data_IF_769583928404
#
_entry.id   IF_769583928404
#
_cell.length_a   1.000
_cell.length_b   1.000
_cell.length_c   1.000
_cell.angle_alpha   90.00
_cell.angle_beta   90.00
_cell.angle_gamma   90.00
#
_symmetry.space_group_name_H-M   'P 1'
#
loop_
_entity.id
_entity.type
_entity.pdbx_description
1 polymer ?
#
# COMPACT_ATOMS: atom_id res chain seq x y z
N UNK A 1 29.88 -6.95 -2.84
CA UNK A 1 29.29 -5.96 -4.06
C UNK A 1 28.67 -5.32 -3.54
N UNK A 2 27.72 -4.47 -4.51
CA UNK A 2 26.53 -3.75 -4.42
C UNK A 2 25.25 -5.24 -4.98
N UNK A 3 24.12 -5.27 -3.79
CA UNK A 3 22.99 -6.17 -4.40
C UNK A 3 22.03 -5.00 -4.51
N UNK A 4 21.08 -5.49 -5.32
CA UNK A 4 19.45 -4.82 -5.78
C UNK A 4 18.40 -6.08 -5.73
N UNK A 5 17.63 -5.65 -5.01
CA UNK A 5 16.67 -7.00 -5.10
C UNK A 5 15.67 -5.87 -5.87
N UNK A 6 14.87 -6.54 -7.16
CA UNK A 6 14.19 -6.21 -7.77
C UNK A 6 12.73 -6.66 -7.57
N UNK A 7 11.34 -5.97 -7.43
CA UNK A 7 9.88 -6.16 -7.40
C UNK A 7 9.55 -6.09 -8.52
N UNK A 8 8.85 -6.65 -9.58
CA UNK A 8 7.89 -6.10 -10.67
C UNK A 8 6.21 -6.18 -10.26
N UNK A 9 5.57 -4.82 -10.15
CA UNK A 9 4.41 -5.05 -10.16
C UNK A 9 3.74 -6.15 -11.22
N UNK A 10 1.79 -6.49 -11.02
CA UNK A 10 1.48 -7.07 -11.83
C UNK A 10 1.47 -6.04 -13.48
N UNK A 11 0.91 -5.18 -13.26
CA UNK A 11 0.98 -4.86 -14.77
C UNK A 11 1.97 -4.17 -15.48
N UNK A 12 3.49 -4.80 -14.56
CA UNK A 12 4.80 -4.84 -15.40
C UNK A 12 5.11 -6.39 -15.79
N UNK A 13 4.02 -7.45 -15.67
CA UNK A 13 4.26 -8.79 -16.14
C UNK A 13 2.85 -9.00 -17.12
N UNK A 14 2.07 -8.21 -16.93
CA UNK A 14 0.81 -8.78 -17.84
C UNK A 14 1.06 -9.34 -18.87
N UNK A 15 1.89 -9.26 -19.85
CA UNK A 15 2.17 -9.89 -21.19
C UNK A 15 3.70 -10.39 -21.46
N UNK A 16 3.86 -10.54 -22.60
CA UNK A 16 5.09 -10.88 -23.20
C UNK A 16 6.25 -9.63 -23.90
N UNK A 17 4.94 -8.74 -24.06
CA UNK A 17 5.88 -7.47 -24.08
C UNK A 17 6.48 -6.65 -22.90
N UNK A 18 5.75 -6.82 -21.95
CA UNK A 18 6.37 -6.53 -20.72
C UNK A 18 7.69 -7.51 -19.69
N UNK A 19 7.25 -8.47 -20.18
CA UNK A 19 8.64 -9.62 -19.82
C UNK A 19 9.74 -8.92 -20.08
N UNK A 20 9.80 -8.84 -21.78
CA UNK A 20 10.88 -8.17 -22.15
C UNK A 20 11.43 -6.96 -21.66
N UNK A 21 10.84 -5.99 -21.55
CA UNK A 21 11.09 -4.91 -20.85
C UNK A 21 11.94 -5.04 -19.31
N UNK A 22 11.48 -6.07 -18.49
CA UNK A 22 11.23 -6.20 -17.62
C UNK A 22 13.05 -6.97 -17.21
N UNK A 23 13.17 -8.03 -18.36
CA UNK A 23 14.10 -8.55 -18.59
C UNK A 23 15.49 -7.39 -18.77
N UNK A 24 14.91 -6.49 -19.91
CA UNK A 24 16.40 -5.33 -20.42
C UNK A 24 16.43 -4.46 -19.14
N UNK A 25 15.09 -4.01 -18.25
CA UNK A 25 15.90 -3.47 -17.07
C UNK A 25 16.67 -4.04 -15.53
N UNK A 26 16.56 -5.59 -15.67
CA UNK A 26 17.76 -6.38 -15.31
C UNK A 26 19.05 -6.09 -15.72
N UNK A 27 19.04 -6.44 -16.98
CA UNK A 27 20.49 -6.15 -17.82
C UNK A 27 21.29 -4.77 -17.79
N UNK A 28 20.37 -3.87 -17.14
CA UNK A 28 20.99 -2.49 -17.18
C UNK A 28 22.12 -2.55 -15.83
N UNK A 29 21.59 -3.50 -15.00
CA UNK A 29 22.80 -3.36 -13.65
C UNK A 29 22.86 -4.95 -13.16
N UNK A 30 24.08 -5.24 -13.38
CA UNK A 30 24.96 -6.54 -12.92
C UNK A 30 24.58 -6.23 -11.39
N UNK A 31 23.81 -5.63 -10.46
CA UNK A 31 23.44 -5.79 -9.35
C UNK A 31 21.92 -5.98 -9.18
N UNK A 32 21.15 -6.09 -10.04
CA UNK A 32 19.87 -6.92 -9.79
C UNK A 32 19.93 -8.15 -9.90
N UNK A 33 20.61 -8.84 -8.97
CA UNK A 33 20.67 -10.18 -8.97
C UNK A 33 19.41 -11.03 -8.47
N UNK A 34 17.94 -10.43 -7.65
CA UNK A 34 17.09 -10.98 -7.09
C UNK A 34 15.90 -10.16 -7.92
N UNK A 35 14.75 -10.95 -8.21
CA UNK A 35 14.22 -10.14 -8.61
C UNK A 35 12.41 -11.24 -8.17
N UNK A 36 11.74 -10.65 -7.66
CA UNK A 36 10.54 -10.64 -6.72
C UNK A 36 9.16 -10.26 -8.11
N UNK A 37 8.66 -11.40 -8.95
CA UNK A 37 7.93 -11.15 -10.09
C UNK A 37 6.02 -11.27 -8.40
N UNK A 38 5.70 -10.00 -9.43
CA UNK A 38 4.07 -10.80 -9.17
C UNK A 38 3.16 -11.28 -10.00
N UNK A 39 2.06 -12.08 -9.45
CA UNK A 39 0.85 -12.57 -10.73
C UNK A 39 0.83 -11.54 -11.73
N UNK A 40 0.63 -12.00 -12.89
CA UNK A 40 0.26 -11.06 -14.42
C UNK A 40 -1.12 -10.58 -14.18
N UNK A 41 -0.40 -8.60 -14.73
CA UNK A 41 -1.87 -7.91 -14.08
C UNK A 41 -2.62 -8.25 -14.92
N UNK A 42 -3.77 -6.43 -15.29
CA UNK A 42 -4.78 -6.18 -16.89
C UNK A 42 -3.45 -6.06 -17.70
N UNK A 43 -3.94 -6.50 -18.99
CA UNK A 43 -3.55 -6.02 -20.28
C UNK A 43 -4.15 -4.75 -20.28
N UNK A 44 -5.19 -4.61 -20.04
CA UNK A 44 -6.26 -3.41 -20.85
C UNK A 44 -7.46 -3.31 -19.62
N UNK A 45 -7.96 -2.19 -19.68
CA UNK A 45 -8.82 -1.93 -18.35
C UNK A 45 -9.87 -2.33 -18.25
N UNK A 46 -10.46 -3.51 -18.98
CA UNK A 46 -11.43 -4.48 -18.88
C UNK A 46 -11.03 -5.99 -18.51
N UNK A 47 -9.73 -5.99 -18.67
CA UNK A 47 -9.04 -7.49 -18.24
C UNK A 47 -9.34 -7.77 -16.85
N UNK A 48 -9.36 -9.04 -16.88
CA UNK A 48 -9.46 -9.98 -15.43
C UNK A 48 -7.45 -9.73 -15.37
N UNK A 49 -7.30 -9.98 -13.86
CA UNK A 49 -5.99 -10.37 -13.21
C UNK A 49 -6.37 -11.63 -12.44
N UNK A 50 -5.39 -12.28 -12.99
CA UNK A 50 -4.90 -13.84 -12.62
C UNK A 50 -5.09 -14.16 -11.15
N UNK A 51 -4.91 -13.44 -10.48
CA UNK A 51 -5.18 -13.70 -8.72
C UNK A 51 -6.69 -13.30 -8.50
N UNK A 52 -7.53 -12.72 -9.22
CA UNK A 52 -8.70 -12.70 -9.33
C UNK A 52 -9.63 -13.72 -9.53
N UNK A 53 -9.05 -14.02 -11.60
CA UNK A 53 -9.41 -15.32 -11.71
C UNK A 53 -9.29 -16.47 -11.19
N UNK A 54 -7.76 -16.72 -10.23
CA UNK A 54 -7.43 -18.10 -9.06
C UNK A 54 -8.74 -17.95 -8.06
N UNK A 55 -9.05 -16.81 -7.37
CA UNK A 55 -10.02 -16.72 -6.34
C UNK A 55 -11.43 -17.34 -7.00
N UNK A 56 -11.54 -16.87 -8.14
CA UNK A 56 -13.27 -17.07 -9.11
C UNK A 56 -13.08 -18.88 -8.85
N UNK A 57 -11.55 -19.55 -9.17
CA UNK A 57 -11.65 -20.94 -9.50
C UNK A 57 -12.05 -21.40 -7.81
N UNK A 58 -11.29 -21.22 -7.06
CA UNK A 58 -11.47 -21.16 -5.64
C UNK A 58 -12.82 -21.47 -5.23
N UNK A 59 -13.08 -20.35 -5.48
CA UNK A 59 -15.15 -19.52 -4.88
C UNK A 59 -16.24 -20.61 -5.96
N UNK A 60 -15.98 -20.55 -7.01
CA UNK A 60 -16.74 -22.14 -7.91
C UNK A 60 -16.36 -23.10 -7.48
N UNK A 61 -15.66 -23.96 -7.12
CA UNK A 61 -15.35 -24.79 -6.47
C UNK A 61 -15.63 -25.53 -5.55
N UNK A 62 -15.70 -24.18 -4.54
CA UNK A 62 -16.10 -24.33 -2.84
C UNK A 62 -17.71 -24.29 -3.04
N UNK A 63 -18.34 -23.56 -3.76
CA UNK A 63 -19.39 -23.47 -4.38
C UNK A 63 -20.37 -25.04 -5.17
N UNK A 64 -19.37 -26.00 -5.25
CA UNK A 64 -19.45 -27.24 -6.06
C UNK A 64 -20.19 -26.73 -7.77
N UNK A 65 -19.68 -25.72 -7.68
CA UNK A 65 -19.69 -24.98 -9.54
C UNK A 65 -18.72 -25.45 -10.55
N UNK A 66 -18.92 -25.72 -11.70
CA UNK A 66 -17.51 -25.82 -12.62
C UNK A 66 -16.84 -24.39 -12.65
N UNK A 67 -15.69 -24.61 -12.57
CA UNK A 67 -14.50 -23.66 -12.77
C UNK A 67 -13.81 -23.47 -13.62
N UNK A 68 -13.80 -25.14 -14.73
CA UNK A 68 -13.03 -25.28 -15.77
C UNK A 68 -12.59 -23.79 -16.71
N UNK A 69 -13.81 -23.25 -16.91
CA UNK A 69 -13.78 -21.93 -18.25
C UNK A 69 -13.01 -21.19 -17.64
N UNK A 70 -13.22 -20.90 -16.41
CA UNK A 70 -11.94 -19.74 -15.31
C UNK A 70 -10.76 -20.00 -15.50
N UNK A 71 -10.67 -21.67 -15.12
CA UNK A 71 -8.91 -21.89 -15.06
C UNK A 71 -8.39 -22.20 -16.41
N UNK A 72 -9.42 -22.37 -17.51
CA UNK A 72 -8.51 -22.36 -19.27
C UNK A 72 -8.40 -20.65 -19.30
N UNK A 73 -8.94 -19.64 -19.00
CA UNK A 73 -8.42 -18.07 -18.98
C UNK A 73 -6.99 -17.91 -18.53
N UNK A 74 -7.26 -18.45 -16.95
CA UNK A 74 -5.55 -18.35 -16.36
C UNK A 74 -4.92 -19.46 -17.43
N UNK A 75 -4.93 -20.42 -18.05
CA UNK A 75 -4.07 -21.22 -18.61
C UNK A 75 -3.76 -20.71 -19.89
N UNK A 76 -4.58 -20.34 -20.82
CA UNK A 76 -4.38 -19.44 -21.82
C UNK A 76 -3.29 -18.24 -21.56
N UNK A 77 -3.78 -17.79 -21.06
CA UNK A 77 -2.86 -16.26 -20.37
C UNK A 77 -1.03 -16.93 -20.14
N UNK A 78 -1.09 -17.69 -19.61
CA UNK A 78 0.42 -18.16 -19.23
C UNK A 78 0.85 -19.02 -20.13
N UNK A 79 0.40 -19.42 -21.26
CA UNK A 79 0.80 -20.23 -22.72
C UNK A 79 0.87 -18.93 -23.92
N UNK A 80 0.51 -18.08 -23.33
CA UNK A 80 0.20 -16.85 -24.68
C UNK A 80 1.57 -16.54 -24.63
N UNK A 81 1.93 -15.93 -23.13
CA UNK A 81 3.64 -15.66 -22.89
C UNK A 81 4.29 -16.45 -23.08
N UNK A 82 4.26 -17.85 -22.67
CA UNK A 82 5.07 -18.72 -22.83
C UNK A 82 5.87 -19.37 -24.51
N UNK A 83 4.84 -19.12 -24.95
CA UNK A 83 4.80 -19.47 -26.91
C UNK A 83 5.34 -17.97 -27.25
N UNK A 84 4.99 -16.61 -26.47
CA UNK A 84 5.28 -15.39 -27.59
C UNK A 84 7.24 -14.99 -26.92
N UNK A 85 7.08 -15.42 -25.61
CA UNK A 85 9.17 -15.47 -25.38
C UNK A 85 9.37 -16.92 -25.87
N UNK A 86 9.39 -18.03 -26.43
CA UNK A 86 9.62 -19.19 -26.81
C UNK A 86 10.14 -20.02 -25.51
N UNK A 87 9.95 -20.29 -24.55
CA UNK A 87 10.22 -20.75 -22.80
C UNK A 87 10.06 -22.33 -23.12
N UNK A 88 10.89 -23.08 -22.61
CA UNK A 88 10.73 -24.03 -22.46
C UNK A 88 10.51 -25.15 -20.99
N UNK A 89 9.74 -24.33 -20.05
CA UNK A 89 9.81 -24.79 -19.00
C UNK A 89 8.49 -25.31 -19.46
N UNK A 90 7.91 -26.39 -18.42
CA UNK A 90 7.42 -27.65 -18.30
C UNK A 90 5.82 -26.94 -18.05
N UNK A 91 5.84 -25.92 -18.40
CA UNK A 91 4.29 -25.00 -17.96
C UNK A 91 2.88 -25.97 -18.22
N UNK A 92 2.69 -27.34 -19.62
CA UNK A 92 1.28 -27.70 -19.11
C UNK A 92 1.43 -28.35 -17.80
N UNK A 93 2.74 -29.25 -17.30
CA UNK A 93 2.56 -30.04 -16.36
C UNK A 93 2.25 -29.34 -15.22
N UNK A 94 3.23 -28.09 -14.98
CA UNK A 94 2.80 -26.84 -13.79
C UNK A 94 1.17 -26.62 -13.76
N UNK A 95 0.52 -26.50 -14.86
CA UNK A 95 -1.22 -25.82 -14.44
C UNK A 95 -1.53 -26.85 -14.77
N UNK A 96 -1.17 -28.33 -15.24
CA UNK A 96 -2.14 -29.65 -14.63
C UNK A 96 -2.24 -29.91 -12.94
N UNK A 97 -0.87 -29.44 -12.85
CA UNK A 97 -0.76 -30.22 -10.93
C UNK A 97 -1.45 -28.88 -10.38
N UNK A 98 -1.38 -27.66 -10.77
CA UNK A 98 -2.67 -26.16 -10.10
C UNK A 98 -4.09 -26.95 -9.99
N UNK A 99 -4.49 -27.41 -11.44
CA UNK A 99 -5.72 -27.76 -11.39
C UNK A 99 -6.10 -28.92 -11.15
N UNK A 100 -5.57 -30.38 -10.45
CA UNK A 100 -5.44 -31.01 -9.94
C UNK A 100 -6.04 -30.70 -8.79
N UNK A 101 -4.87 -29.86 -8.48
CA UNK A 101 -5.12 -29.52 -6.34
C UNK A 101 -6.36 -28.66 -6.25
N UNK A 102 -6.87 -27.77 -7.33
CA UNK A 102 -8.08 -26.83 -7.22
C UNK A 102 -8.99 -27.81 -7.23
N UNK A 103 -8.77 -28.86 -8.18
CA UNK A 103 -10.16 -29.94 -7.73
C UNK A 103 -10.46 -30.97 -6.73
N UNK A 104 -9.54 -30.92 -6.10
CA UNK A 104 -9.06 -31.77 -4.68
C UNK A 104 -9.24 -30.80 -3.61
N UNK A 105 -9.88 -29.74 -3.67
CA UNK A 105 -10.25 -28.82 -2.86
C UNK A 105 -9.38 -27.70 -2.46
N UNK A 106 -8.40 -27.52 -2.79
CA UNK A 106 -7.27 -26.46 -1.90
C UNK A 106 -8.04 -25.41 -1.90
N UNK A 107 -7.50 -24.75 -0.67
CA UNK A 107 -8.06 -23.44 -0.18
C UNK A 107 -7.67 -22.41 -1.02
N UNK A 108 -8.13 -21.26 -0.19
CA UNK A 108 -7.83 -20.00 -1.04
C UNK A 108 -6.59 -19.04 -1.46
N UNK A 109 -5.91 -19.39 -0.22
CA UNK A 109 -4.38 -18.98 -0.20
C UNK A 109 -3.33 -20.06 -1.25
N UNK A 110 -3.94 -21.21 -1.56
CA UNK A 110 -2.88 -21.67 -2.11
C UNK A 110 -3.31 -21.62 -3.51
N UNK A 111 -4.61 -21.07 -3.75
CA UNK A 111 -5.08 -21.27 -4.97
C UNK A 111 -4.81 -19.79 -5.59
N UNK A 112 -4.53 -18.43 -4.83
CA UNK A 112 -4.38 -17.39 -5.22
C UNK A 112 -2.42 -17.50 -5.44
N UNK A 113 -1.67 -17.87 -4.78
CA UNK A 113 -0.46 -17.96 -4.72
C UNK A 113 0.38 -18.64 -6.34
N UNK A 114 -0.69 -19.17 -6.38
CA UNK A 114 -0.48 -19.98 -7.86
C UNK A 114 -0.17 -19.20 -8.90
N UNK A 115 -0.50 -17.64 -8.90
CA UNK A 115 -0.41 -16.76 -10.42
C UNK A 115 1.00 -16.20 -10.46
N UNK A 116 2.20 -15.98 -9.00
CA UNK A 116 2.65 -15.72 -8.70
C UNK A 116 3.83 -16.94 -8.84
N UNK A 117 3.52 -17.97 -8.55
CA UNK A 117 4.25 -19.48 -8.74
C UNK A 117 4.47 -18.97 -10.28
N UNK A 118 3.55 -19.75 -11.22
CA UNK A 118 3.74 -19.41 -12.84
C UNK A 118 4.15 -18.94 -13.25
N UNK A 119 3.82 -17.19 -12.62
CA UNK A 119 4.82 -16.12 -13.19
C UNK A 119 6.46 -15.99 -12.96
N UNK A 120 6.76 -16.76 -11.28
CA UNK A 120 8.21 -16.87 -11.17
C UNK A 120 8.22 -18.22 -12.15
N UNK A 121 8.45 -18.81 -12.45
CA UNK A 121 8.43 -20.57 -13.27
C UNK A 121 9.54 -19.57 -14.77
N UNK A 122 8.07 -18.56 -15.38
CA UNK A 122 8.25 -18.04 -16.68
C UNK A 122 9.34 -16.81 -16.80
N UNK A 123 9.33 -16.28 -15.86
CA UNK A 123 10.59 -15.31 -15.37
C UNK A 123 11.77 -15.89 -15.18
N UNK A 124 11.83 -16.77 -14.58
CA UNK A 124 13.33 -17.72 -14.30
C UNK A 124 13.90 -18.37 -15.66
N UNK A 125 12.59 -19.03 -16.31
CA UNK A 125 13.32 -19.70 -17.57
C UNK A 125 13.12 -18.38 -18.59
N UNK A 126 13.14 -17.79 -18.79
CA UNK A 126 13.00 -16.73 -19.89
C UNK A 126 14.38 -15.56 -19.67
N UNK A 127 14.78 -15.41 -17.89
CA UNK A 127 16.12 -14.86 -17.86
C UNK A 127 17.41 -15.89 -17.85
N UNK A 128 17.18 -17.37 -17.83
CA UNK A 128 17.66 -18.22 -17.29
C UNK A 128 18.90 -18.63 -15.67
N UNK A 129 17.70 -17.85 -14.77
CA UNK A 129 18.03 -17.62 -13.98
C UNK A 129 17.96 -18.70 -12.53
N UNK A 130 17.95 -19.17 -11.75
CA UNK A 130 17.26 -20.24 -10.60
C UNK A 130 16.34 -19.60 -10.10
N UNK A 131 15.10 -20.50 -10.26
CA UNK A 131 14.01 -20.61 -9.79
C UNK A 131 14.26 -20.99 -8.13
N UNK A 132 13.25 -20.04 -6.95
CA UNK A 132 13.33 -20.46 -5.50
C UNK A 132 11.90 -20.14 -5.24
N UNK A 133 10.98 -21.36 -5.05
CA UNK A 133 9.65 -21.06 -4.25
C UNK A 133 9.98 -20.58 -2.81
N UNK A 134 9.14 -19.45 -2.80
CA UNK A 134 8.79 -18.65 -1.12
C UNK A 134 8.57 -19.46 -0.14
N UNK A 135 7.96 -20.40 -0.39
CA UNK A 135 7.43 -21.36 0.42
C UNK A 135 8.42 -22.00 1.52
N UNK A 136 9.89 -22.24 0.27
CA UNK A 136 10.66 -22.81 1.06
C UNK A 136 11.29 -21.87 2.45
N UNK A 137 11.53 -20.78 2.11
CA UNK A 137 11.85 -20.06 3.07
C UNK A 137 11.37 -19.02 3.89
N UNK A 138 10.24 -18.10 3.16
CA UNK A 138 9.15 -17.39 4.18
C UNK A 138 8.22 -18.44 4.53
N UNK A 139 8.59 -18.26 6.13
CA UNK A 139 7.65 -18.58 6.99
C UNK A 139 6.16 -17.76 7.63
N UNK A 140 5.32 -18.79 8.44
CA UNK A 140 4.78 -18.05 9.04
C UNK A 140 4.27 -19.07 10.16
N UNK A 141 4.17 -18.57 11.68
CA UNK A 141 3.86 -19.54 12.66
C UNK A 141 2.12 -20.28 12.69
N UNK A 142 1.92 -20.77 13.33
CA UNK A 142 1.15 -22.03 13.29
C UNK A 142 -0.93 -21.50 13.71
N UNK A 143 -0.14 -20.04 14.47
CA UNK A 143 -1.76 -18.88 13.92
C UNK A 143 -1.99 -18.24 13.18
N UNK A 144 -1.15 -18.47 12.14
CA UNK A 144 -0.66 -17.30 10.91
C UNK A 144 -0.24 -16.47 10.71
N UNK A 145 0.73 -15.75 11.86
CA UNK A 145 1.26 -14.33 12.03
C UNK A 145 3.29 -14.79 11.38
N UNK A 146 3.48 -13.44 10.38
CA UNK A 146 4.28 -13.75 9.71
C UNK A 146 6.03 -14.39 10.91
N UNK A 147 6.42 -15.25 10.32
CA UNK A 147 7.87 -15.34 11.33
C UNK A 147 8.64 -15.04 10.60
N UNK A 148 9.15 -13.88 11.32
CA UNK A 148 10.11 -12.49 10.33
C UNK A 148 11.83 -13.49 10.53
N UNK A 149 11.98 -13.89 11.85
CA UNK A 149 13.28 -13.78 12.27
C UNK A 149 13.41 -15.74 11.77
N UNK A 150 12.49 -16.72 11.52
CA UNK A 150 12.65 -17.77 10.75
C UNK A 150 13.06 -17.59 9.29
N UNK A 151 12.09 -16.73 8.87
CA UNK A 151 12.34 -16.30 7.04
C UNK A 151 13.36 -15.40 6.93
N UNK A 152 14.01 -14.81 7.98
CA UNK A 152 15.63 -13.87 7.22
C UNK A 152 16.58 -15.16 7.32
N UNK A 153 16.51 -15.56 8.13
CA UNK A 153 17.70 -16.83 8.33
C UNK A 153 17.32 -17.26 7.16
N UNK A 154 16.53 -18.34 6.58
CA UNK A 154 16.21 -19.38 5.69
C UNK A 154 16.46 -18.61 4.33
N UNK A 155 16.30 -17.32 4.38
CA UNK A 155 16.15 -16.49 3.06
C UNK A 155 17.82 -16.47 2.85
N UNK A 156 18.62 -16.14 4.09
CA UNK A 156 19.76 -15.18 3.58
C UNK A 156 20.93 -16.80 3.59
N UNK A 157 20.37 -17.92 4.00
CA UNK A 157 21.25 -19.08 3.42
C UNK A 157 21.08 -19.47 2.33
N UNK A 158 19.69 -19.51 2.17
CA UNK A 158 19.17 -19.78 0.73
C UNK A 158 19.85 -19.19 -0.48
N UNK A 159 19.89 -17.52 -0.21
CA UNK A 159 20.66 -16.74 -1.21
C UNK A 159 21.88 -16.40 -0.92
N UNK A 160 22.40 -17.02 -0.49
CA UNK A 160 24.45 -16.84 0.31
C UNK A 160 25.22 -16.79 -0.93
N UNK A 161 25.03 -17.76 -1.77
CA UNK A 161 25.92 -18.10 -3.00
C UNK A 161 25.76 -17.34 -4.12
N UNK A 162 24.75 -15.88 -4.05
CA UNK A 162 24.87 -14.43 -4.88
C UNK A 162 23.87 -15.23 -6.47
N UNK A 163 23.56 -16.61 -6.63
CA UNK A 163 23.23 -16.59 -7.76
C UNK A 163 21.59 -15.80 -8.33
N UNK A 164 22.01 -15.26 -9.18
CA UNK A 164 20.66 -14.33 -9.87
C UNK A 164 19.52 -15.62 -9.87
N UNK A 165 18.44 -14.97 -8.86
CA UNK A 165 17.11 -16.10 -8.33
C UNK A 165 16.31 -15.02 -8.40
N UNK A 166 15.36 -15.67 -8.98
CA UNK A 166 13.97 -15.41 -8.98
C UNK A 166 13.11 -16.17 -8.19
N UNK A 167 12.22 -15.67 -7.26
CA UNK A 167 11.44 -15.67 -5.69
C UNK A 167 9.75 -15.27 -5.99
N UNK A 168 9.01 -16.29 -6.80
CA UNK A 168 7.73 -15.43 -6.62
C UNK A 168 7.43 -14.44 -5.33
N UNK A 169 6.36 -13.75 -5.27
CA UNK A 169 6.07 -13.16 -4.47
C UNK A 169 4.71 -13.62 -3.86
N UNK A 170 4.19 -12.61 -2.54
CA UNK A 170 2.95 -12.77 -2.10
C UNK A 170 2.66 -13.95 -1.19
N UNK A 171 3.41 -15.21 -1.14
CA UNK A 171 3.18 -16.32 -0.35
C UNK A 171 3.95 -16.66 0.37
N UNK A 172 3.99 -17.71 1.19
CA UNK A 172 5.21 -18.38 2.38
C UNK A 172 4.57 -20.27 2.44
N UNK A 173 4.76 -20.65 3.91
CA UNK A 173 4.59 -21.57 4.20
C UNK A 173 3.86 -21.80 5.93
N UNK A 174 2.98 -22.41 5.92
CA UNK A 174 3.05 -22.84 7.71
C UNK A 174 3.93 -23.95 7.94
N UNK A 175 4.37 -24.34 9.26
CA UNK A 175 5.09 -25.52 9.65
C UNK A 175 4.89 -26.45 8.87
N UNK A 176 3.62 -26.95 8.48
CA UNK A 176 3.19 -28.02 8.41
C UNK A 176 2.95 -28.39 6.92
N UNK A 177 3.71 -27.35 5.96
CA UNK A 177 4.06 -26.66 4.49
C UNK A 177 2.48 -26.15 3.93
N UNK A 178 1.95 -26.18 4.30
CA UNK A 178 1.09 -25.27 3.63
C UNK A 178 0.92 -24.43 3.68
N UNK A 179 0.51 -23.52 2.37
CA UNK A 179 0.74 -22.02 1.64
C UNK A 179 -0.05 -21.16 2.37
N UNK A 180 0.19 -20.36 2.83
CA UNK A 180 -0.11 -19.52 3.59
C UNK A 180 0.14 -17.57 2.57
N UNK A 181 -0.61 -17.18 2.19
CA UNK A 181 -0.74 -15.68 1.31
C UNK A 181 -0.85 -14.28 2.58
N UNK A 182 0.19 -13.63 2.05
CA UNK A 182 0.16 -12.25 3.19
C UNK A 182 -1.52 -11.56 2.90
N UNK A 183 -1.80 -10.87 3.48
CA UNK A 183 -3.40 -10.34 3.21
C UNK A 183 -3.06 -9.11 2.23
N UNK A 184 -2.10 -8.63 2.28
CA UNK A 184 -2.38 -7.12 0.89
C UNK A 184 -0.94 -6.95 1.06
N UNK A 185 -0.39 -6.33 -0.42
CA UNK A 185 1.12 -5.91 -0.91
C UNK A 185 2.03 -7.04 -0.92
N UNK A 186 1.36 -8.31 -1.13
CA UNK A 186 2.32 -9.23 -0.65
C UNK A 186 3.53 -9.97 -1.39
N UNK A 187 3.70 -9.44 -2.41
CA UNK A 187 5.02 -9.30 -3.53
C UNK A 187 6.21 -8.27 -3.14
N UNK A 188 5.40 -6.97 -2.11
CA UNK A 188 6.42 -5.80 -1.87
C UNK A 188 7.05 -6.55 -0.78
N UNK A 189 6.08 -6.87 0.15
CA UNK A 189 6.74 -7.70 1.53
C UNK A 189 7.56 -8.25 1.12
N UNK A 190 7.46 -9.45 -0.01
CA UNK A 190 8.43 -10.55 -0.39
C UNK A 190 9.81 -9.82 -0.80
N UNK A 191 9.94 -9.15 -1.47
CA UNK A 191 10.38 -7.68 -1.97
C UNK A 191 11.33 -7.36 -0.98
N UNK A 192 10.74 -7.28 0.33
CA UNK A 192 11.40 -6.54 1.02
C UNK A 192 12.02 -7.26 2.19
N UNK A 193 11.55 -8.34 2.36
CA UNK A 193 12.24 -9.88 2.92
C UNK A 193 13.37 -9.72 2.26
N UNK A 194 13.06 -10.09 1.11
CA UNK A 194 14.53 -10.62 0.46
C UNK A 194 15.44 -10.02 0.31
N UNK A 195 15.05 -8.23 0.54
CA UNK A 195 16.02 -6.90 0.56
C UNK A 195 17.08 -6.73 1.30
N UNK A 196 16.16 -7.12 2.78
CA UNK A 196 16.75 -7.53 4.04
C UNK A 196 17.65 -9.05 4.28
N UNK A 197 17.44 -9.74 4.04
CA UNK A 197 18.50 -10.73 4.32
C UNK A 197 19.24 -11.35 3.11
N UNK A 198 19.33 -10.11 1.94
CA UNK A 198 20.78 -10.20 1.04
C UNK A 198 21.32 -8.97 1.75
N UNK A 199 21.02 -8.12 2.44
CA UNK A 199 21.74 -6.96 3.25
C UNK A 199 21.66 -6.12 1.89
N UNK A 200 20.42 -5.80 0.79
CA UNK A 200 20.52 -5.21 -0.37
C UNK A 200 21.12 -3.56 -0.22
N UNK A 201 21.82 -3.35 -1.11
CA UNK A 201 22.08 -1.52 -0.99
C UNK A 201 20.68 -0.94 -1.36
N UNK A 202 19.89 -1.33 -2.13
CA UNK A 202 18.11 -0.62 -2.14
C UNK A 202 17.35 -1.65 -2.90
N UNK A 203 16.11 -1.69 -2.41
CA UNK A 203 14.91 -2.00 -2.62
C UNK A 203 14.29 -1.67 -4.09
N UNK A 204 14.23 -1.92 -5.55
CA UNK A 204 13.52 -0.99 -6.94
C UNK A 204 11.89 -2.01 -7.03
N UNK A 205 11.26 -1.28 -6.41
CA UNK A 205 9.96 -1.06 -6.90
C UNK A 205 9.28 -0.93 -8.13
N UNK A 206 9.55 -1.65 -8.92
CA UNK A 206 8.60 -1.41 -10.16
C UNK A 206 7.55 -1.77 -10.46
N UNK A 207 6.68 -0.41 -11.47
CA UNK A 207 5.17 -0.23 -11.12
C UNK A 207 4.87 0.55 -12.93
N UNK A 208 3.83 0.76 -13.09
CA UNK A 208 3.11 1.70 -13.93
C UNK A 208 3.17 3.21 -13.57
N UNK A 209 3.67 3.43 -12.55
CA UNK A 209 3.98 5.18 -11.89
C UNK A 209 5.75 5.32 -12.28
N UNK A 210 5.78 6.68 -11.98
CA UNK A 210 7.24 7.47 -11.91
C UNK A 210 7.31 7.57 -10.71
N UNK A 211 6.56 7.05 -9.41
CA UNK A 211 7.13 7.28 -8.26
C UNK A 211 5.88 8.24 -7.56
N UNK A 212 6.32 8.84 -6.60
CA UNK A 212 5.32 10.48 -6.28
C UNK A 212 4.72 11.05 -6.33
N UNK A 213 4.12 11.75 -6.46
CA UNK A 213 3.61 13.29 -7.00
C UNK A 213 2.76 13.53 -5.51
N UNK A 214 3.33 15.03 -5.99
CA UNK A 214 3.28 16.00 -4.65
C UNK A 214 1.70 16.55 -4.22
N UNK A 215 0.63 16.10 -5.25
CA UNK A 215 -0.46 15.84 -5.52
C UNK A 215 -1.19 15.16 -6.75
N UNK A 216 -2.62 14.90 -5.92
CA UNK A 216 -3.68 14.06 -7.34
C UNK A 216 -3.56 14.40 -8.42
N UNK A 217 -3.00 14.03 -9.37
CA UNK A 217 -3.06 14.67 -10.79
C UNK A 217 -4.27 14.40 -11.55
N UNK A 218 -5.57 14.25 -11.00
CA UNK A 218 -6.91 14.31 -10.99
C UNK A 218 -7.33 15.36 -10.65
N UNK A 219 -6.04 16.26 -10.08
CA UNK A 219 -7.37 17.27 -8.84
C UNK A 219 -6.15 18.72 -9.34
N UNK A 220 -4.64 18.28 -9.55
CA UNK A 220 -3.67 19.20 -9.75
C UNK A 220 -3.51 18.53 -10.95
N UNK A 221 -3.31 19.51 -12.11
CA UNK A 221 -2.84 19.60 -13.48
C UNK A 221 -1.20 19.71 -13.52
N UNK A 222 -0.57 18.57 -14.02
CA UNK A 222 0.41 18.18 -13.85
C UNK A 222 1.46 18.46 -12.63
N UNK A 223 1.18 17.54 -11.84
CA UNK A 223 1.61 18.11 -10.25
C UNK A 223 3.24 17.37 -10.28
N UNK A 224 4.37 18.01 -9.18
CA UNK A 224 5.67 18.03 -8.87
C UNK A 224 5.76 16.79 -8.60
N UNK A 225 6.97 16.14 -9.15
CA UNK A 225 7.13 14.73 -8.70
C UNK A 225 7.85 15.20 -7.40
N UNK A 226 7.69 14.08 -6.43
CA UNK A 226 8.42 13.56 -5.20
C UNK A 226 9.76 13.13 -5.56
N UNK A 227 11.21 13.55 -5.48
CA UNK A 227 12.39 13.00 -5.33
C UNK A 227 12.64 11.92 -4.43
N UNK A 228 12.56 12.43 -3.37
CA UNK A 228 12.66 11.79 -2.19
C UNK A 228 12.07 12.12 -0.55
N UNK A 229 11.34 11.00 0.09
CA UNK A 229 10.48 10.97 0.83
C UNK A 229 10.73 10.17 1.94
N UNK A 230 10.69 10.40 3.06
CA UNK A 230 10.92 9.81 4.69
C UNK A 230 9.44 8.46 4.61
N UNK A 231 9.98 7.25 5.18
CA UNK A 231 9.17 6.83 5.77
C UNK A 231 7.92 7.44 6.61
N UNK A 232 7.84 8.03 7.45
CA UNK A 232 6.89 9.11 8.43
C UNK A 232 6.56 9.98 6.94
N UNK A 233 6.50 10.24 6.31
CA UNK A 233 6.09 11.26 5.02
C UNK A 233 4.78 10.49 4.00
N UNK A 234 6.10 9.55 3.67
CA UNK A 234 5.22 8.54 3.31
C UNK A 234 4.08 7.51 3.77
N UNK A 235 3.83 7.51 5.06
CA UNK A 235 2.83 7.38 5.80
C UNK A 235 1.53 7.77 5.94
N UNK A 236 1.98 9.44 6.75
CA UNK A 236 0.96 10.23 6.44
C UNK A 236 0.26 10.46 4.96
N UNK A 237 0.56 10.45 3.68
CA UNK A 237 0.08 10.19 2.68
C UNK A 237 -0.56 9.74 1.83
N UNK A 238 0.03 8.33 2.01
CA UNK A 238 -0.54 7.07 2.45
C UNK A 238 -1.77 7.06 2.79
N UNK A 239 -1.90 7.48 3.73
CA UNK A 239 -2.95 7.18 4.72
C UNK A 239 -3.97 8.34 4.47
N UNK A 240 -4.29 8.99 3.97
CA UNK A 240 -4.40 10.34 3.58
C UNK A 240 -5.18 9.95 1.44
N UNK A 241 -4.90 7.95 1.10
CA UNK A 241 -4.86 7.86 -0.04
C UNK A 241 -3.86 8.13 -0.84
N UNK A 242 -3.03 8.57 -1.06
CA UNK A 242 -2.17 8.52 -1.90
C UNK A 242 -1.01 7.19 -1.98
N UNK A 243 -1.76 6.53 -2.45
CA UNK A 243 -1.42 4.63 -2.13
C UNK A 243 -0.56 4.95 -3.46
N UNK A 244 0.76 4.79 -3.36
CA UNK A 244 0.98 3.67 -4.59
C UNK A 244 1.56 2.43 -4.02
N UNK A 245 2.07 2.34 -2.76
CA UNK A 245 2.57 1.22 -2.17
C UNK A 245 1.72 0.98 -0.60
N UNK A 246 2.18 -0.61 -0.51
CA UNK A 246 0.90 -0.57 0.89
C UNK A 246 2.44 -0.34 1.87
N UNK A 247 2.08 0.67 3.32
CA UNK A 247 3.17 0.84 3.92
C UNK A 247 3.27 -0.06 5.27
N UNK A 248 2.58 -1.13 5.18
CA UNK A 248 3.05 -2.27 5.94
C UNK A 248 3.85 -3.27 5.30
N UNK A 249 4.13 -3.26 3.93
CA UNK A 249 4.80 -4.39 3.20
C UNK A 249 6.30 -3.71 3.08
N UNK A 250 6.79 -2.27 3.44
CA UNK A 250 7.99 -1.37 3.72
C UNK A 250 8.61 -1.89 4.97
N UNK A 251 7.90 -2.52 6.35
CA UNK A 251 8.46 -2.75 7.44
C UNK A 251 9.92 -3.57 7.31
N UNK A 252 10.23 -4.40 6.66
CA UNK A 252 11.24 -5.42 6.96
C UNK A 252 12.62 -4.24 6.07
N UNK A 253 12.47 -3.41 5.02
CA UNK A 253 13.77 -2.68 4.68
C UNK A 253 13.60 -1.81 5.53
N UNK A 254 12.27 -0.89 5.88
CA UNK A 254 12.87 0.07 7.33
C UNK A 254 13.06 0.14 8.05
N UNK A 255 13.25 -1.44 9.06
CA UNK A 255 13.75 -2.09 9.90
C UNK A 255 15.59 -2.46 9.85
N UNK A 256 15.45 -2.40 8.86
CA UNK A 256 16.99 -2.74 7.93
C UNK A 256 17.92 -1.16 7.42
N UNK A 257 16.84 -0.55 7.20
CA UNK A 257 17.63 1.09 7.15
C UNK A 257 17.72 0.71 5.32
N UNK A 258 17.20 -0.27 4.59
CA UNK A 258 17.21 -0.07 3.09
C UNK A 258 16.54 0.79 2.82
N UNK A 259 16.98 1.75 1.65
CA UNK A 259 16.27 2.35 1.21
C UNK A 259 15.48 1.66 0.16
N UNK A 260 13.96 2.05 -0.22
CA UNK A 260 13.07 1.78 -1.78
C UNK A 260 13.22 2.41 -2.38
N UNK A 261 13.55 2.48 -3.50
CA UNK A 261 13.29 3.22 -4.74
C UNK A 261 11.82 2.68 -5.55
N UNK A 262 10.72 3.74 -5.93
CA UNK A 262 9.57 3.42 -6.57
C UNK A 262 9.96 3.82 -8.09
N UNK A 263 9.95 2.54 -9.28
CA UNK A 263 10.31 3.18 -10.39
C UNK A 263 9.67 2.84 -11.40
N UNK A 264 9.63 3.29 -12.59
CA UNK A 264 8.40 3.01 -14.01
C UNK A 264 9.00 2.17 -14.40
N UNK A 265 8.08 0.90 -15.22
CA UNK A 265 8.90 0.11 -15.68
C UNK A 265 8.48 0.38 -17.43
N UNK A 266 7.67 1.25 -17.44
CA UNK A 266 7.19 1.48 -19.06
C UNK A 266 8.36 3.03 -18.71
N UNK A 267 9.12 3.69 -18.28
CA UNK A 267 10.26 4.56 -18.33
C UNK A 267 11.40 4.33 -17.34
N UNK A 268 12.26 3.53 -17.49
CA UNK A 268 12.85 3.24 -17.04
C UNK A 268 14.14 4.14 -16.34
N UNK A 269 14.31 4.92 -17.48
CA UNK A 269 15.28 6.43 -17.48
C UNK A 269 15.14 7.34 -16.54
N UNK A 270 13.56 7.42 -15.73
CA UNK A 270 13.30 7.77 -14.79
C UNK A 270 13.68 7.35 -13.32
N UNK A 271 14.14 8.18 -12.45
CA UNK A 271 14.93 8.46 -11.28
C UNK A 271 13.92 7.68 -10.31
N UNK A 272 12.76 8.12 -10.85
CA UNK A 272 11.45 7.62 -9.57
C UNK A 272 11.71 8.39 -7.90
N UNK A 273 10.97 7.53 -7.40
CA UNK A 273 11.11 8.53 -5.92
C UNK A 273 11.68 7.45 -4.89
N UNK A 274 13.04 7.88 -4.28
CA UNK A 274 13.37 7.38 -2.98
C UNK A 274 12.93 7.46 -1.67
N UNK A 275 12.45 6.30 -1.17
CA UNK A 275 11.87 6.24 0.24
C UNK A 275 13.42 5.67 1.46
N UNK A 276 13.63 6.53 2.00
CA UNK A 276 14.60 6.23 3.33
C UNK A 276 14.17 6.73 4.88
N UNK A 277 15.37 6.37 5.53
CA UNK A 277 14.83 6.88 7.18
C UNK A 277 15.58 8.55 7.03
N UNK A 278 16.05 8.84 6.02
CA UNK A 278 16.79 10.25 6.24
C UNK A 278 17.11 10.76 4.90
N UNK A 279 15.69 11.01 4.06
CA UNK A 279 15.59 11.75 2.70
C UNK A 279 16.34 12.84 2.71
N UNK A 280 17.14 13.30 2.06
CA UNK A 280 17.64 14.38 1.75
C UNK A 280 17.16 15.82 1.47
N UNK A 281 16.85 16.92 1.89
CA UNK A 281 15.54 17.98 1.77
C UNK A 281 15.64 18.12 0.72
N UNK A 282 14.39 18.56 0.01
CA UNK A 282 14.18 19.26 -1.69
C UNK A 282 14.63 20.82 -1.33
N UNK A 283 15.70 21.12 -1.78
CA UNK A 283 16.18 22.63 -2.14
C UNK A 283 15.75 23.73 -2.61
N UNK A 284 14.48 23.05 -2.99
CA UNK A 284 13.86 23.73 -4.53
C UNK A 284 12.40 24.44 -3.27
N UNK A 285 12.18 22.98 -2.70
CA UNK A 285 10.25 23.39 -1.70
C UNK A 285 10.56 22.60 -0.36
N UNK A 286 11.33 23.51 0.09
CA UNK A 286 11.98 22.59 1.39
C UNK A 286 10.84 22.51 3.18
N UNK A 287 9.88 22.87 2.80
CA UNK A 287 8.64 23.15 3.52
C UNK A 287 7.79 21.38 3.28
N UNK A 288 6.90 21.36 2.16
CA UNK A 288 6.54 20.62 1.98
C UNK A 288 6.85 19.30 0.87
N UNK A 289 6.04 18.54 1.49
CA UNK A 289 6.88 17.09 0.52
C UNK A 289 5.28 16.74 -0.04
N UNK A 290 4.04 16.80 0.08
CA UNK A 290 2.63 16.48 -0.44
C UNK A 290 1.48 16.37 0.04
N UNK A 291 0.69 16.89 -0.32
CA UNK A 291 -0.85 17.09 0.09
C UNK A 291 -1.31 15.54 -0.18
N UNK A 292 -2.37 15.22 0.39
CA UNK A 292 -3.24 13.78 0.19
C UNK A 292 -4.69 14.21 1.06
N UNK A 293 -5.66 13.93 0.15
CA UNK A 293 -7.08 13.88 1.39
C UNK A 293 -7.68 13.27 0.82
N UNK A 294 -8.70 13.20 1.72
CA UNK A 294 -9.98 11.74 1.38
C UNK A 294 -11.57 12.49 1.82
N UNK A 295 -12.43 11.77 0.98
CA UNK A 295 -14.04 12.80 1.53
C UNK A 295 -14.46 11.96 2.17
N UNK A 296 -15.63 12.13 2.26
CA UNK A 296 -16.75 11.10 3.33
C UNK A 296 -16.50 10.46 4.45
N UNK A 297 -16.13 11.41 5.32
CA UNK A 297 -16.04 11.72 6.54
C UNK A 297 -17.39 12.20 7.44
N UNK A 298 -17.47 11.61 9.08
CA UNK A 298 -18.31 12.04 9.69
C UNK A 298 -17.54 13.00 10.51
N UNK A 299 -18.02 13.99 11.37
CA UNK A 299 -17.25 14.78 12.41
C UNK A 299 -18.45 15.11 13.53
N UNK A 300 -18.32 13.96 14.55
CA UNK A 300 -18.68 13.80 15.85
C UNK A 300 -18.69 14.95 16.77
N UNK A 301 -19.10 16.25 17.13
CA UNK A 301 -18.70 17.20 17.86
C UNK A 301 -19.98 16.65 19.17
N UNK A 302 -19.02 16.63 20.58
CA UNK A 302 -20.20 16.55 21.89
C UNK A 302 -19.38 17.54 22.67
N UNK A 303 -19.91 18.21 23.25
CA UNK A 303 -20.07 19.29 24.12
C UNK A 303 -20.73 19.18 25.53
N UNK A 304 -19.70 19.11 26.29
CA UNK A 304 -20.31 19.05 28.14
C UNK A 304 -19.74 20.16 28.83
N UNK A 305 -20.14 21.08 29.60
CA UNK A 305 -19.74 21.93 30.55
C UNK A 305 -19.15 21.13 31.31
N UNK A 306 -17.51 21.96 31.73
CA UNK A 306 -16.52 21.00 32.61
C UNK A 306 -16.05 19.86 32.11
N UNK A 307 -16.22 19.70 30.31
CA UNK A 307 -15.90 18.08 30.63
C UNK A 307 -14.41 18.00 30.56
N UNK A 308 -13.44 19.01 30.51
CA UNK A 308 -11.98 18.46 31.11
C UNK A 308 -11.58 18.03 32.65
N UNK A 309 -12.64 18.62 33.46
CA UNK A 309 -12.72 18.01 34.80
C UNK A 309 -13.31 16.44 35.31
N UNK A 310 -13.83 15.91 33.88
CA UNK A 310 -14.52 14.94 33.99
C UNK A 310 -13.53 13.45 33.68
N UNK A 311 -12.71 12.43 34.63
CA UNK A 311 -11.95 11.89 34.37
C UNK A 311 -12.92 10.64 33.79
N UNK A 312 -11.85 10.14 32.50
CA UNK A 312 -12.52 9.14 32.29
C UNK A 312 -13.40 9.50 31.00
N UNK A 313 -13.62 10.73 30.43
CA UNK A 313 -15.07 11.19 29.74
C UNK A 313 -14.58 10.98 28.29
N UNK A 314 -13.34 11.14 27.40
CA UNK A 314 -12.81 10.75 26.20
C UNK A 314 -12.62 9.15 26.25
N UNK A 315 -12.54 8.54 27.29
CA UNK A 315 -12.66 6.43 27.21
C UNK A 315 -13.80 6.69 26.90
N UNK A 316 -14.97 7.04 27.93
CA UNK A 316 -16.20 6.57 27.69
C UNK A 316 -17.21 6.91 26.54
N UNK A 317 -16.28 8.06 25.87
CA UNK A 317 -16.38 7.79 23.83
C UNK A 317 -15.99 7.06 23.38
N UNK A 318 -15.11 7.20 23.38
CA UNK A 318 -14.30 6.06 22.39
C UNK A 318 -14.56 4.54 22.61
N UNK A 319 -15.19 4.15 23.70
CA UNK A 319 -15.50 3.33 24.35
C UNK A 319 -16.62 2.73 23.27
N UNK A 320 -17.69 3.93 23.03
CA UNK A 320 -18.87 3.27 21.96
C UNK A 320 -18.71 2.92 20.66
N UNK A 321 -17.38 4.00 20.30
CA UNK A 321 -17.32 3.78 19.16
C UNK A 321 -16.52 2.15 18.70
N UNK A 322 -15.61 1.60 19.94
CA UNK A 322 -15.04 1.03 20.06
C UNK A 322 -15.92 -0.64 19.80
N UNK A 323 -16.52 -0.59 20.66
CA UNK A 323 -17.34 -1.85 21.22
C UNK A 323 -18.42 -1.89 20.05
N UNK A 324 -18.42 -0.70 18.75
CA UNK A 324 -19.67 -1.26 17.29
C UNK A 324 -18.50 -1.01 16.49
N UNK A 325 -16.81 -1.62 16.70
CA UNK A 325 -15.94 -1.18 15.70
C UNK A 325 -15.82 -0.67 14.67
N UNK A 326 -15.99 0.91 15.24
CA UNK A 326 -15.70 1.57 13.90
C UNK A 326 -14.24 2.68 14.73
N UNK A 327 -13.54 2.67 14.18
CA UNK A 327 -12.15 3.44 14.38
C UNK A 327 -12.36 4.86 14.00
N UNK A 328 -11.72 5.29 14.93
CA UNK A 328 -11.67 7.08 14.60
C UNK A 328 -10.29 7.32 13.85
N UNK A 329 -10.07 8.68 13.38
CA UNK A 329 -9.61 8.95 12.59
C UNK A 329 -8.69 10.30 13.04
N UNK A 330 -9.28 11.46 13.83
CA UNK A 330 -8.77 12.69 14.51
C UNK A 330 -9.97 12.57 15.49
N UNK A 331 -8.97 13.71 16.87
CA UNK A 331 -9.21 13.74 17.81
C UNK A 331 -9.39 15.30 18.13
N UNK A 332 -9.93 16.12 17.92
CA UNK A 332 -9.58 17.59 17.73
C UNK A 332 -10.38 17.72 19.39
N UNK A 333 -9.86 18.08 20.49
CA UNK A 333 -10.31 18.22 22.00
C UNK A 333 -10.18 19.94 22.11
N UNK A 334 -11.20 20.45 22.88
CA UNK A 334 -11.18 22.05 23.10
C UNK A 334 -11.54 21.50 24.52
N UNK A 335 -11.90 22.49 25.40
CA UNK A 335 -11.81 22.59 26.97
C UNK A 335 -13.58 21.85 27.08
N UNK A 336 -14.47 22.00 26.52
CA UNK A 336 -15.46 21.73 26.59
C UNK A 336 -16.67 20.88 25.55
N UNK A 337 -15.92 20.15 24.52
CA UNK A 337 -15.75 20.08 23.47
C UNK A 337 -14.81 18.66 22.71
N UNK A 338 -15.54 17.60 22.74
CA UNK A 338 -14.56 16.57 22.38
C UNK A 338 -15.36 16.29 20.83
N UNK A 339 -14.20 16.47 20.07
CA UNK A 339 -14.78 15.86 18.35
C UNK A 339 -14.21 14.50 18.37
N UNK A 340 -14.95 13.64 17.59
CA UNK A 340 -14.62 12.13 16.99
C UNK A 340 -14.95 11.84 15.26
N UNK A 341 -13.67 12.40 14.74
CA UNK A 341 -13.88 12.08 12.85
C UNK A 341 -13.70 10.82 12.77
N UNK A 342 -14.81 9.96 12.21
CA UNK A 342 -14.38 8.97 11.64
C UNK A 342 -15.24 8.40 10.17
N UNK A 343 -14.81 7.31 9.62
CA UNK A 343 -15.13 7.20 7.69
C UNK A 343 -17.28 6.95 7.91
N UNK A 344 -17.83 8.04 7.39
CA UNK A 344 -19.23 8.14 7.17
C UNK A 344 -19.70 6.72 6.92
N UNK A 345 -19.09 6.09 5.82
CA UNK A 345 -19.60 4.75 5.24
C UNK A 345 -19.51 3.51 6.85
N UNK A 346 -18.43 3.49 7.44
CA UNK A 346 -18.73 2.73 8.76
C UNK A 346 -19.65 3.07 9.60
N UNK A 347 -19.63 4.53 9.95
CA UNK A 347 -20.18 5.11 10.82
C UNK A 347 -21.61 5.05 10.87
N UNK A 348 -22.00 5.51 9.63
CA UNK A 348 -23.42 5.60 9.37
C UNK A 348 -24.77 4.67 9.25
N UNK A 349 -24.76 2.77 9.09
CA UNK A 349 -25.24 2.42 9.63
C UNK A 349 -25.40 1.55 11.21
N UNK A 350 -24.47 2.68 11.49
CA UNK A 350 -24.44 2.57 13.41
C UNK A 350 -24.65 3.51 14.08
N UNK A 351 -24.81 4.76 13.72
CA UNK A 351 -25.05 5.98 14.01
C UNK A 351 -25.67 6.18 15.27
N UNK A 352 -26.83 5.46 15.60
CA UNK A 352 -28.14 5.94 16.62
C UNK A 352 -27.90 4.74 17.88
N UNK A 353 -26.89 3.80 17.34
CA UNK A 353 -26.01 3.03 18.33
C UNK A 353 -25.31 3.83 19.71
N UNK A 354 -24.46 4.06 18.63
CA UNK A 354 -22.72 4.76 19.15
C UNK A 354 -23.67 5.97 19.65
N UNK A 355 -24.44 6.71 19.17
CA UNK A 355 -24.80 8.54 19.78
C UNK A 355 -25.79 8.18 21.16
N UNK A 356 -26.68 6.95 21.17
CA UNK A 356 -27.43 6.44 22.26
C UNK A 356 -26.65 6.17 23.41
N UNK A 357 -25.40 5.47 23.00
CA UNK A 357 -24.29 5.15 24.00
C UNK A 357 -23.21 6.38 24.44
N UNK A 358 -23.07 7.07 23.57
CA UNK A 358 -22.01 8.38 24.29
C UNK A 358 -23.59 9.42 25.21
N UNK A 359 -24.60 9.53 25.08
CA UNK A 359 -25.73 10.06 25.43
C UNK A 359 -25.87 9.37 27.10
N UNK A 360 -26.07 7.79 27.24
CA UNK A 360 -26.00 7.21 28.41
C UNK A 360 -24.73 7.38 29.06
N UNK A 361 -23.56 7.21 28.72
CA UNK A 361 -22.06 7.44 29.20
C UNK A 361 -21.65 8.76 29.87
N UNK A 362 -21.83 9.27 29.00
CA UNK A 362 -21.50 10.88 29.28
C UNK A 362 -22.28 12.26 29.50
N UNK A 363 -23.78 11.95 29.52
CA UNK A 363 -24.88 12.75 29.22
C UNK A 363 -24.29 14.22 29.39
N UNK A 364 -24.22 14.67 27.93
CA UNK A 364 -23.57 15.35 27.19
C UNK A 364 -24.54 16.84 27.19
N UNK A 365 -24.01 17.66 27.13
CA UNK A 365 -25.07 18.83 26.55
C UNK A 365 -25.80 19.13 25.25
N UNK A 366 -24.75 18.55 24.21
CA UNK A 366 -25.25 18.35 22.81
C UNK A 366 -24.43 17.59 22.08
N UNK A 367 -25.11 16.88 21.12
CA UNK A 367 -24.39 16.30 20.31
C UNK A 367 -24.62 16.39 18.95
N UNK A 368 -23.47 17.20 17.71
CA UNK A 368 -23.92 17.44 16.66
C UNK A 368 -23.03 16.55 15.54
N UNK A 369 -23.49 15.99 14.79
CA UNK A 369 -22.92 15.18 13.99
C UNK A 369 -22.92 16.01 12.44
N UNK A 370 -21.52 16.56 12.34
CA UNK A 370 -21.42 16.88 10.74
C UNK A 370 -21.03 15.91 9.84
N UNK A 371 -21.79 15.18 8.58
CA UNK A 371 -21.60 14.67 7.89
C UNK A 371 -20.88 15.50 6.33
N UNK A 372 -20.38 14.61 5.19
CA UNK A 372 -20.13 14.87 4.16
C UNK A 372 -18.76 15.98 4.10
N UNK A 373 -18.07 15.54 5.09
CA UNK A 373 -16.43 15.88 5.69
C UNK A 373 -15.66 15.30 4.96
N UNK A 374 -14.70 16.39 4.04
CA UNK A 374 -12.88 15.85 3.87
C UNK A 374 -12.02 16.18 4.52
N UNK A 375 -11.24 15.48 4.59
CA UNK A 375 -10.06 15.65 4.91
C UNK A 375 -8.87 15.69 4.58
N UNK A 376 -7.77 16.73 4.93
CA UNK A 376 -6.85 17.30 3.68
C UNK A 376 -5.50 17.12 4.59
N UNK A 377 -4.43 16.32 4.44
CA UNK A 377 -2.87 16.80 4.73
C UNK A 377 -2.11 17.40 4.06
N UNK A 378 -1.13 18.14 4.68
CA UNK A 378 -0.21 18.44 4.07
C UNK A 378 0.80 18.37 4.97
N UNK A 379 1.36 17.60 4.43
CA UNK A 379 2.79 17.26 4.99
C UNK A 379 4.20 17.19 4.59
N UNK A 380 4.92 17.62 5.32
CA UNK A 380 6.35 18.03 4.99
C UNK A 380 7.40 18.21 5.86
N UNK A 381 8.04 17.35 6.40
CA UNK A 381 9.56 17.43 7.23
C UNK A 381 10.05 18.68 7.63
N UNK A 382 9.86 19.36 6.44
CA UNK A 382 10.61 20.88 6.46
C UNK A 382 9.53 22.01 7.16
N UNK A 383 8.55 21.39 7.74
CA UNK A 383 7.12 22.46 8.25
C UNK A 383 8.25 22.96 9.63
N UNK A 384 8.28 22.11 10.29
CA UNK A 384 9.54 21.99 11.73
C UNK A 384 10.85 23.40 12.04
N UNK A 385 11.09 23.45 10.45
CA UNK A 385 11.93 24.16 10.36
C UNK A 385 11.65 25.91 10.06
N UNK A 386 10.64 26.10 9.14
CA UNK A 386 9.90 27.33 8.57
C UNK A 386 8.73 27.70 9.38
N UNK A 387 9.05 28.97 9.91
CA UNK A 387 8.38 29.70 10.49
C UNK A 387 7.17 29.99 9.13
N UNK A 388 5.92 30.16 9.87
CA UNK A 388 5.04 30.96 9.24
C UNK A 388 4.23 29.81 8.00
N UNK A 389 4.38 28.65 8.19
CA UNK A 389 3.90 27.60 7.11
C UNK A 389 2.12 27.61 7.48
N UNK A 390 1.41 27.52 8.70
CA UNK A 390 0.24 27.63 8.81
C UNK A 390 -0.28 28.48 8.54
N UNK A 391 0.27 30.01 8.43
CA UNK A 391 -0.15 31.54 8.19
C UNK A 391 -0.35 31.59 6.27
N UNK A 392 0.39 30.68 5.94
CA UNK A 392 0.36 30.95 4.22
C UNK A 392 -0.37 29.26 4.03
N UNK A 393 -0.70 28.25 5.06
CA UNK A 393 -1.35 27.48 4.41
C UNK A 393 -2.91 28.05 4.28
N UNK A 394 -3.34 29.03 5.79
CA UNK A 394 -4.77 29.33 5.88
C UNK A 394 -4.74 30.38 5.18
N UNK A 395 -4.06 31.37 4.78
CA UNK A 395 -4.37 32.42 3.91
C UNK A 395 -4.58 32.34 3.01
N UNK A 396 -3.89 31.03 1.98
CA UNK A 396 -4.47 30.26 0.52
C UNK A 396 -5.46 30.07 0.80
N UNK A 397 -6.22 29.26 1.59
CA UNK A 397 -7.43 29.03 2.18
C UNK A 397 -8.72 29.70 2.32
N UNK A 398 -8.18 30.73 2.70
CA UNK A 398 -9.42 32.22 2.98
C UNK A 398 -8.80 32.77 1.79
N UNK A 399 -8.01 33.00 0.91
CA UNK A 399 -8.39 33.59 -0.50
C UNK A 399 -8.76 32.87 -1.21
N UNK A 400 -9.13 31.26 -1.06
CA UNK A 400 -9.81 30.57 -2.20
C UNK A 400 -11.54 30.70 -1.78
N UNK A 401 -11.68 31.27 -0.27
CA UNK A 401 -13.48 31.47 0.14
C UNK A 401 -13.39 30.07 0.69
N UNK A 402 -12.61 29.30 1.40
CA UNK A 402 -12.61 28.38 1.47
C UNK A 402 -12.60 28.34 3.11
N UNK A 403 -14.11 27.39 3.73
CA UNK A 403 -14.54 27.77 5.52
C UNK A 403 -13.56 26.34 6.13
N UNK A 404 -12.71 26.86 7.04
CA UNK A 404 -12.03 25.70 7.33
C UNK A 404 -12.84 25.15 9.00
N UNK A 405 -13.73 23.88 8.42
CA UNK A 405 -14.31 22.80 10.17
C UNK A 405 -13.83 22.47 10.94
N UNK A 406 -12.08 21.84 10.69
CA UNK A 406 -11.07 21.42 11.62
C UNK A 406 -9.69 21.80 11.31
N UNK A 407 -8.97 21.66 12.48
CA UNK A 407 -7.56 21.89 12.61
C UNK A 407 -6.80 20.67 13.60
N UNK A 408 -6.10 20.21 12.67
CA UNK A 408 -4.83 19.12 13.60
C UNK A 408 -4.01 18.94 13.33
N UNK A 409 -3.03 19.57 13.99
CA UNK A 409 -1.67 19.10 13.90
C UNK A 409 -0.57 18.64 15.33
N UNK A 410 -0.39 17.75 15.02
CA UNK A 410 0.23 17.09 16.22
C UNK A 410 1.73 17.62 16.34
N UNK A 411 2.46 17.29 17.48
CA UNK A 411 3.81 17.97 17.89
C UNK A 411 4.63 17.72 17.29
N UNK A 412 5.01 16.11 16.23
CA UNK A 412 5.69 15.60 15.00
C UNK A 412 5.87 17.23 14.32
N UNK A 413 4.98 18.05 14.10
CA UNK A 413 5.00 19.12 13.01
C UNK A 413 5.13 18.54 11.86
N UNK A 414 5.24 17.52 11.77
CA UNK A 414 4.96 16.88 10.37
C UNK A 414 3.47 17.03 9.28
N UNK A 415 3.11 17.19 9.93
CA UNK A 415 1.27 17.33 9.20
C UNK A 415 0.75 18.59 9.84
N UNK A 416 -0.03 19.08 8.55
CA UNK A 416 -1.18 19.68 8.97
C UNK A 416 -2.12 19.39 8.28
N UNK A 417 -3.03 19.23 9.49
CA UNK A 417 -4.23 18.48 8.43
C UNK A 417 -5.64 19.31 8.74
N UNK A 418 -6.60 19.61 7.76
CA UNK A 418 -7.13 20.65 7.81
C UNK A 418 -8.68 19.55 7.07
N UNK A 419 -9.75 19.84 8.43
CA UNK A 419 -11.42 19.30 7.79
C UNK A 419 -12.38 20.45 6.90
N UNK A 420 -12.68 20.09 5.48
CA UNK A 420 -13.63 21.01 4.95
C UNK A 420 -14.55 20.09 4.54
N UNK A 421 -15.67 21.04 3.88
CA UNK A 421 -16.91 20.04 3.16
C UNK A 421 -16.44 19.98 1.98
N UNK A 422 -17.00 18.47 1.91
CA UNK A 422 -16.89 18.02 0.97
C UNK A 422 -17.15 18.47 -0.88
N UNK A 423 -17.72 19.69 -1.16
CA UNK A 423 -17.78 20.39 -2.19
C UNK A 423 -16.37 21.17 -2.17
N UNK A 424 -15.77 21.23 -1.22
CA UNK A 424 -14.30 22.29 -0.97
C UNK A 424 -13.30 21.46 -1.28
N UNK A 425 -13.34 20.19 -1.51
CA UNK A 425 -12.46 19.16 -1.61
C UNK A 425 -11.27 19.66 -2.39
N UNK A 426 -11.53 19.33 -3.37
CA UNK A 426 -10.71 19.81 -4.40
C UNK A 426 -10.27 21.19 -4.45
N UNK A 427 -10.67 21.90 -4.89
CA UNK A 427 -10.17 23.63 -4.44
C UNK A 427 -9.25 23.57 -3.51
N UNK A 428 -9.59 22.96 -2.53
CA UNK A 428 -8.63 22.85 -1.05
C UNK A 428 -6.84 22.58 -1.61
N UNK A 429 -7.38 20.99 -2.08
CA UNK A 429 -5.70 20.62 -2.60
C UNK A 429 -5.40 21.64 -3.46
N UNK A 430 -6.09 22.21 -4.53
CA UNK A 430 -5.90 23.46 -5.77
C UNK A 430 -4.86 24.31 -4.51
N UNK A 431 -5.55 25.18 -3.66
CA UNK A 431 -5.32 26.71 -3.31
C UNK A 431 -4.17 26.24 -2.72
N UNK A 432 -3.42 24.84 -1.64
CA UNK A 432 -2.98 24.66 -1.22
C UNK A 432 -1.32 24.59 -2.11
N UNK A 433 -1.68 23.54 -3.31
CA UNK A 433 -0.94 23.46 -3.69
C UNK A 433 -0.25 24.75 -4.21
N UNK A 434 -1.32 25.67 -5.15
CA UNK A 434 -0.44 26.91 -5.53
C UNK A 434 0.50 27.56 -4.72
N UNK A 435 -0.06 27.27 -3.48
CA UNK A 435 0.50 28.39 -2.46
C UNK A 435 2.13 27.88 -2.33
N UNK A 436 2.03 26.63 -1.89
CA UNK A 436 3.93 26.41 -1.72
C UNK A 436 4.34 25.71 -2.81
N UNK A 437 4.21 25.41 -3.97
CA UNK A 437 4.56 24.93 -5.18
C UNK A 437 4.82 26.02 -6.55
N UNK A 438 3.69 26.80 -6.54
CA UNK A 438 3.93 27.86 -7.41
C UNK A 438 4.48 29.17 -6.94
#
# INVERSE_FOLDING_TARGET
>A
MKKIVTKFGGSSLADAGQFRKVKDILLLDEARQYVIPSAPGRRFKDDDKVTDLLYRCHKQKSAGEDYQDTFDLIAARYMDIAEELGLHVDLGAALDEVNEKIDAGANADYCASRGEYLNGLLLADFLGWRFMDAAEAVKFTADGAFDAETTNTLMAEKLSDGVPTVVPGFYGSYPDGRVKTFSRGGSDITGAIVARAVEASVYENWTDVSGFLMADPRIVPHPREISSITYKELRELSYMGASVLHEDAMFPVHKAGIPTNIRNTNDPSHPGTIISLNAPHDDLHPTITGIAGRKGFSVISIEKAMMNSELGFGRKVLQAFEENGVSFEHLPTGIDTLCVVVSGEVFAPKRDIILSRIVHETNPDTITVYDNMSIIATVGRGMVHNCGTAARLFAAMSKAGINVRMIDQGSSELSIIVGVNDADYESTIQAIYNAFVK
#
